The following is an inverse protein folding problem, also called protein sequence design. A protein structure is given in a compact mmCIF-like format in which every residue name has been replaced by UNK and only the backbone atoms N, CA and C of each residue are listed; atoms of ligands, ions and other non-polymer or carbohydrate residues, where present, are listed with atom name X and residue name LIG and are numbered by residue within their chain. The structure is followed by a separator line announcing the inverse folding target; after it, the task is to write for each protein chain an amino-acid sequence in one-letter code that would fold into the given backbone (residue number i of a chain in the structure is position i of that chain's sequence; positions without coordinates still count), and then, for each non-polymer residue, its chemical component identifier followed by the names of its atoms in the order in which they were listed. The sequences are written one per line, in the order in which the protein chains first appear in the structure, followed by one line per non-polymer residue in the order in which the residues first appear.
data_IF_521529743203
#
_entry.id   IF_521529743203
#
_cell.length_a   1.000
_cell.length_b   1.000
_cell.length_c   1.000
_cell.angle_alpha   90.00
_cell.angle_beta   90.00
_cell.angle_gamma   90.00
#
_symmetry.space_group_name_H-M   'P 1'
#
loop_
_entity.id
_entity.type
_entity.pdbx_description
1 polymer ?
#
# COMPACT_ATOMS: atom_id res chain seq x y z
N UNK A 1 3.59 14.13 -29.75
CA UNK A 1 2.66 12.40 -29.87
C UNK A 1 4.06 11.68 -29.05
N UNK A 2 3.28 11.24 -28.08
CA UNK A 2 3.97 10.32 -27.27
C UNK A 2 3.92 8.85 -27.33
N UNK A 3 5.08 8.14 -28.50
CA UNK A 3 4.96 6.79 -28.73
C UNK A 3 5.58 5.60 -27.60
N UNK A 4 4.75 5.00 -27.14
CA UNK A 4 5.00 3.96 -26.14
C UNK A 4 5.49 2.70 -26.88
N UNK A 5 6.81 2.46 -26.42
CA UNK A 5 7.33 1.13 -26.43
C UNK A 5 6.62 0.13 -26.05
N UNK A 6 5.95 -0.82 -26.83
CA UNK A 6 5.38 -2.23 -25.57
C UNK A 6 6.70 -3.23 -25.77
N UNK A 7 7.42 -2.97 -24.83
CA UNK A 7 8.15 -4.18 -24.79
C UNK A 7 8.02 -5.48 -23.73
N UNK A 8 8.06 -6.55 -24.38
CA UNK A 8 7.33 -7.79 -23.29
C UNK A 8 9.03 -8.78 -23.18
N UNK A 9 9.66 -8.62 -22.27
CA UNK A 9 10.43 -9.47 -21.51
C UNK A 9 10.22 -10.75 -20.98
N UNK A 10 11.18 -11.41 -21.34
CA UNK A 10 11.08 -13.35 -21.07
C UNK A 10 11.94 -13.55 -20.68
N UNK A 11 11.52 -14.29 -18.75
CA UNK A 11 12.48 -14.82 -18.08
C UNK A 11 12.55 -16.37 -18.16
N UNK A 12 11.81 -16.65 -18.83
CA UNK A 12 11.87 -18.44 -19.86
C UNK A 12 11.37 -18.58 -21.09
N UNK A 13 11.50 -19.52 -21.60
CA UNK A 13 11.03 -19.70 -22.80
C UNK A 13 9.58 -20.31 -23.05
N UNK A 14 9.00 -19.42 -23.96
CA UNK A 14 6.96 -19.87 -23.57
C UNK A 14 6.86 -19.71 -25.09
N UNK A 15 5.82 -20.99 -25.65
CA UNK A 15 5.51 -21.03 -26.76
C UNK A 15 4.06 -20.73 -26.68
N UNK A 16 3.67 -19.26 -27.15
CA UNK A 16 2.25 -19.26 -27.36
C UNK A 16 1.60 -19.79 -28.14
N UNK A 17 1.68 -20.50 -29.44
CA UNK A 17 0.88 -21.40 -29.86
C UNK A 17 0.28 -22.73 -29.43
N UNK A 18 0.55 -23.13 -28.40
CA UNK A 18 0.28 -24.10 -27.57
C UNK A 18 -0.41 -23.25 -26.36
N UNK A 19 -1.19 -22.52 -26.01
CA UNK A 19 -2.00 -21.92 -25.33
C UNK A 19 -3.25 -21.80 -25.70
N UNK A 20 -4.26 -22.69 -25.06
CA UNK A 20 -5.32 -22.03 -25.76
C UNK A 20 -6.40 -21.09 -24.86
N UNK A 21 -5.92 -20.48 -23.59
CA UNK A 21 -6.78 -20.31 -22.67
C UNK A 21 -6.01 -19.24 -22.13
N UNK A 22 -6.37 -17.46 -22.07
CA UNK A 22 -5.71 -16.74 -21.24
C UNK A 22 -6.74 -15.98 -20.29
N UNK A 23 -6.44 -16.42 -19.12
CA UNK A 23 -6.91 -15.70 -18.01
C UNK A 23 -6.07 -14.38 -17.47
N UNK A 24 -6.96 -13.11 -17.91
CA UNK A 24 -6.48 -12.00 -17.17
C UNK A 24 -7.00 -11.74 -15.19
N UNK A 25 -6.14 -11.47 -14.97
CA UNK A 25 -6.36 -10.44 -13.57
C UNK A 25 -7.21 -9.36 -14.04
N UNK A 26 -8.11 -8.98 -12.83
CA UNK A 26 -8.74 -7.80 -13.07
C UNK A 26 -8.37 -6.50 -12.39
N UNK A 27 -7.75 -6.13 -11.39
CA UNK A 27 -7.26 -5.38 -10.58
C UNK A 27 -5.66 -5.01 -11.18
N UNK A 28 -5.21 -3.84 -11.26
CA UNK A 28 -3.86 -3.88 -11.79
C UNK A 28 -3.23 -4.34 -12.74
N UNK A 29 -3.99 -5.15 -13.79
CA UNK A 29 -3.93 -5.60 -15.02
C UNK A 29 -4.52 -5.37 -16.27
N UNK A 30 -6.29 -5.56 -15.39
CA UNK A 30 -6.79 -5.04 -16.77
C UNK A 30 -7.55 -3.28 -16.16
N UNK A 31 -7.74 -3.27 -15.32
CA UNK A 31 -7.57 -2.25 -14.39
C UNK A 31 -6.98 -0.95 -13.60
N UNK A 32 -5.78 -0.39 -14.68
CA UNK A 32 -4.96 0.28 -14.05
C UNK A 32 -5.77 1.59 -12.87
N UNK A 33 -5.29 1.22 -11.61
CA UNK A 33 -6.00 2.54 -10.66
C UNK A 33 -4.67 3.60 -11.04
N UNK A 34 -5.31 5.19 -10.64
CA UNK A 34 -4.68 5.93 -10.43
C UNK A 34 -4.27 5.98 -9.28
N UNK A 35 -2.64 6.12 -9.40
CA UNK A 35 -1.38 6.82 -8.43
C UNK A 35 -1.47 8.08 -8.58
N UNK A 36 -2.14 8.77 -7.44
CA UNK A 36 -1.92 9.21 -6.06
C UNK A 36 -3.19 8.25 -5.63
N UNK A 37 -4.43 8.84 -6.04
CA UNK A 37 -5.81 9.00 -5.76
C UNK A 37 -6.28 7.69 -4.92
N UNK A 38 -5.98 6.63 -5.45
CA UNK A 38 -6.40 5.46 -4.76
C UNK A 38 -5.88 5.28 -3.90
N UNK A 39 -4.61 5.36 -3.58
CA UNK A 39 -4.12 5.23 -2.47
C UNK A 39 -4.01 5.79 -1.00
N UNK A 40 -4.52 7.09 -1.72
CA UNK A 40 -4.81 7.99 -0.60
C UNK A 40 -6.07 8.06 0.27
N UNK A 41 -7.28 7.33 -0.67
CA UNK A 41 -8.09 6.79 -0.05
C UNK A 41 -8.31 5.95 0.27
N UNK A 42 -7.53 5.31 0.23
CA UNK A 42 -7.35 3.78 1.39
C UNK A 42 -6.71 3.89 1.99
N UNK A 43 -5.92 4.99 2.62
CA UNK A 43 -4.94 5.43 3.46
C UNK A 43 -6.24 6.16 4.33
N UNK A 44 -6.85 6.94 3.66
CA UNK A 44 -7.91 7.78 4.68
C UNK A 44 -8.96 6.84 5.20
N UNK A 45 -9.13 5.89 4.50
CA UNK A 45 -10.68 4.65 4.97
C UNK A 45 -10.32 4.06 6.25
N UNK A 46 -8.80 3.65 6.29
CA UNK A 46 -7.31 2.90 7.67
C UNK A 46 -7.70 3.85 8.49
N UNK A 47 -7.49 5.43 8.07
CA UNK A 47 -6.74 5.74 9.65
C UNK A 47 -8.14 5.82 10.18
N UNK A 48 -9.30 5.76 9.50
CA UNK A 48 -10.51 6.15 10.75
C UNK A 48 -11.35 4.86 10.93
N UNK A 49 -10.55 4.15 10.27
CA UNK A 49 -10.99 2.51 10.98
C UNK A 49 -10.19 1.82 12.06
N UNK A 50 -8.46 2.48 12.27
CA UNK A 50 -8.19 2.52 13.67
C UNK A 50 -9.11 3.25 14.39
N UNK A 51 -9.18 4.27 14.19
CA UNK A 51 -9.89 5.23 15.29
C UNK A 51 -11.02 4.28 15.66
N UNK A 52 -11.48 3.58 15.05
CA UNK A 52 -12.64 2.67 15.64
C UNK A 52 -12.80 1.95 15.92
N UNK A 53 -11.30 1.19 16.03
CA UNK A 53 -10.98 0.13 17.01
C UNK A 53 -10.05 0.82 18.30
N UNK A 54 -9.97 1.46 18.60
CA UNK A 54 -9.62 2.50 20.11
C UNK A 54 -8.20 3.42 20.07
N UNK A 55 -7.36 3.13 18.37
CA UNK A 55 -5.98 3.97 18.38
C UNK A 55 -6.81 5.51 18.48
N UNK A 56 -5.87 6.78 19.28
CA UNK A 56 -6.05 7.80 19.14
C UNK A 56 -6.15 8.20 18.00
N UNK A 57 -7.26 9.36 18.12
CA UNK A 57 -7.55 9.97 16.67
C UNK A 57 -6.66 11.15 16.50
N UNK A 58 -5.62 11.30 17.12
CA UNK A 58 -4.18 11.83 16.11
C UNK A 58 -3.87 11.28 15.20
N UNK A 59 -3.92 9.98 14.94
CA UNK A 59 -3.94 9.35 13.94
C UNK A 59 -4.54 10.34 12.45
N UNK A 60 -5.55 10.56 12.76
CA UNK A 60 -6.52 11.01 11.71
C UNK A 60 -5.58 12.32 11.19
N UNK A 61 -4.80 13.40 11.72
CA UNK A 61 -4.05 14.13 11.39
C UNK A 61 -2.90 13.91 9.41
N UNK A 62 -2.54 12.25 9.92
CA UNK A 62 -1.41 11.81 9.11
C UNK A 62 -2.20 12.03 7.74
N UNK A 63 -1.21 12.17 6.72
CA UNK A 63 -1.15 12.50 4.81
C UNK A 63 -0.39 11.48 4.40
N UNK A 64 -1.24 10.77 3.34
CA UNK A 64 -0.30 10.35 2.56
C UNK A 64 0.55 11.02 1.50
N UNK A 65 2.16 10.49 1.99
CA UNK A 65 2.89 10.68 1.48
C UNK A 65 3.73 10.04 0.14
N UNK A 66 3.26 10.13 -1.74
CA UNK A 66 3.48 8.87 -2.82
C UNK A 66 5.19 9.32 -2.58
N UNK A 67 5.92 10.00 -2.13
CA UNK A 67 7.49 10.56 -1.72
C UNK A 67 8.34 9.42 -0.47
N UNK A 68 7.65 8.54 -0.08
CA UNK A 68 8.70 7.71 1.24
C UNK A 68 9.30 6.88 0.50
N UNK A 69 10.99 7.11 0.59
CA UNK A 69 11.59 6.11 0.26
C UNK A 69 11.37 4.60 0.28
N UNK A 70 10.91 3.95 -0.45
CA UNK A 70 11.26 2.74 -0.59
C UNK A 70 12.66 2.02 -0.91
N UNK A 71 12.86 1.39 -0.08
CA UNK A 71 14.29 0.53 -0.47
C UNK A 71 13.47 -0.77 -1.13
N UNK A 72 13.95 -1.39 -2.00
CA UNK A 72 13.78 -2.49 -2.90
C UNK A 72 13.68 -3.85 -2.33
N UNK A 73 14.59 -3.71 -0.54
CA UNK A 73 14.52 -5.01 0.30
C UNK A 73 13.00 -5.33 1.17
N UNK A 74 12.30 -4.73 1.07
CA UNK A 74 10.59 -4.88 1.43
C UNK A 74 9.56 -4.90 0.07
N UNK A 75 10.17 -5.08 -0.88
CA UNK A 75 8.89 -4.50 -1.98
C UNK A 75 8.04 -5.68 -2.61
N UNK A 76 7.39 -6.57 -1.82
CA UNK A 76 6.38 -7.79 -1.91
C UNK A 76 5.33 -7.36 -0.60
N UNK A 77 4.70 -6.50 -0.78
CA UNK A 77 2.98 -6.02 -0.50
C UNK A 77 2.65 -4.74 -0.63
N UNK A 78 2.26 -3.91 -1.27
CA UNK A 78 1.06 -2.95 -1.33
C UNK A 78 1.49 -1.71 -0.47
N UNK A 79 2.74 -0.88 -1.35
CA UNK A 79 3.13 0.64 -0.84
C UNK A 79 2.55 1.57 -0.20
N UNK A 80 1.51 1.28 0.42
CA UNK A 80 0.55 2.42 0.83
C UNK A 80 0.77 1.39 2.41
N UNK A 81 0.79 0.00 2.49
CA UNK A 81 0.17 -0.44 4.09
C UNK A 81 1.96 -0.26 4.51
N UNK A 82 3.12 -0.59 3.92
CA UNK A 82 3.77 -0.40 4.55
C UNK A 82 4.31 1.24 5.16
N UNK A 83 3.88 2.24 4.31
CA UNK A 83 4.04 3.36 4.77
C UNK A 83 3.17 3.71 5.88
N UNK A 84 1.90 3.20 6.22
CA UNK A 84 0.87 3.14 7.13
C UNK A 84 1.41 1.96 8.17
N UNK A 85 1.93 1.40 8.20
CA UNK A 85 2.58 0.18 9.34
C UNK A 85 3.65 1.09 9.68
N UNK A 86 4.65 1.35 8.87
CA UNK A 86 5.96 2.23 9.34
C UNK A 86 5.51 3.28 10.23
N UNK A 87 4.64 4.67 9.81
CA UNK A 87 3.95 5.27 10.61
C UNK A 87 3.33 5.28 11.91
N UNK A 88 2.45 4.20 12.22
CA UNK A 88 1.42 3.60 13.05
C UNK A 88 2.88 2.95 14.19
N UNK A 89 3.81 1.76 13.34
CA UNK A 89 4.68 0.93 14.52
C UNK A 89 5.17 2.29 14.86
N UNK A 90 5.66 3.39 14.10
CA UNK A 90 6.47 4.55 14.93
C UNK A 90 5.78 4.90 15.66
N UNK A 91 4.94 5.27 15.39
CA UNK A 91 3.34 6.10 16.28
C UNK A 91 3.18 5.04 17.69
N UNK A 92 2.95 3.58 17.35
CA UNK A 92 2.57 2.80 19.30
C UNK A 92 3.78 2.48 19.83
N UNK A 93 5.10 1.99 18.87
CA UNK A 93 6.51 2.54 19.48
C UNK A 93 6.68 3.64 20.49
N UNK A 94 6.46 4.92 20.29
CA UNK A 94 6.00 6.21 20.88
C UNK A 94 5.08 6.18 21.81
N UNK A 95 3.56 5.41 21.77
CA UNK A 95 2.99 5.41 22.39
C UNK A 95 3.52 3.85 24.17
N UNK A 96 3.78 2.84 23.21
CA UNK A 96 4.19 1.88 24.26
C UNK A 96 5.23 2.76 25.24
N UNK A 97 6.16 3.47 25.06
CA UNK A 97 7.32 4.11 25.62
C UNK A 97 6.79 5.47 26.39
N UNK A 98 5.35 5.99 25.98
CA UNK A 98 4.94 7.03 26.72
C UNK A 98 3.81 6.51 27.83
N UNK A 99 3.20 5.40 27.73
CA UNK A 99 1.94 5.18 28.65
C UNK A 99 1.75 3.76 28.44
N UNK A 100 2.82 3.01 29.72
CA UNK A 100 1.42 2.20 30.22
C UNK A 100 0.68 3.28 31.63
N UNK A 101 0.27 3.58 30.92
CA UNK A 101 -1.55 4.24 31.60
C UNK A 101 -2.47 4.72 30.72
N UNK A 102 -3.47 3.56 30.88
CA UNK A 102 -4.76 4.03 30.33
C UNK A 102 -5.57 2.19 30.43
N UNK A 103 -5.75 1.89 31.85
CA UNK A 103 -6.87 1.23 32.00
C UNK A 103 -6.60 0.38 33.67
N UNK A 104 -6.71 1.49 34.11
CA UNK A 104 -7.58 0.99 35.92
C UNK A 104 -8.77 1.58 36.33
N UNK A 105 -9.80 0.81 36.32
CA UNK A 105 -10.84 1.43 36.56
C UNK A 105 -10.67 2.30 38.20
#
# INVERSE_FOLDING_TARGET
MKVRFSTIFVNRSLQLDKIKFFGFDMDYTLAEYKSPDYEELAFDTLKERLVHVGYPEEILSFKYEPSFPISDSDAYSQNWMAQFCCKVKRYCSVYVDKGSVASET
#
